data_IF_588674686573
#
_entry.id   IF_588674686573
#
_cell.length_a   1.000
_cell.length_b   1.000
_cell.length_c   1.000
_cell.angle_alpha   90.00
_cell.angle_beta   90.00
_cell.angle_gamma   90.00
#
_symmetry.space_group_name_H-M   'P 1'
#
loop_
_entity.id
_entity.type
_entity.pdbx_description
1 polymer ?
#
# COMPACT_ATOMS: atom_id res chain seq x y z
N UNK A 1 22.70 3.02 -2.53
CA UNK A 1 22.92 4.05 -1.17
C UNK A 1 21.66 4.38 -0.24
N UNK A 2 21.36 4.19 0.78
CA UNK A 2 20.49 3.91 1.80
C UNK A 2 20.40 5.29 2.86
N UNK A 3 19.62 6.07 2.62
CA UNK A 3 19.58 6.97 3.61
C UNK A 3 18.33 6.57 4.26
N UNK A 4 18.46 7.22 5.76
CA UNK A 4 17.15 6.28 6.72
C UNK A 4 17.50 7.44 7.67
N UNK A 5 16.45 8.01 7.65
CA UNK A 5 15.48 9.15 8.84
C UNK A 5 15.03 8.10 10.05
N UNK A 6 14.55 8.81 10.89
CA UNK A 6 14.04 7.94 12.22
C UNK A 6 12.27 9.08 11.95
N UNK A 7 11.23 7.27 11.74
CA UNK A 7 10.03 7.70 11.36
C UNK A 7 9.26 7.61 12.54
N UNK A 8 8.18 8.08 12.87
CA UNK A 8 7.35 7.70 14.16
C UNK A 8 6.93 6.53 13.70
N UNK A 9 6.85 5.41 15.22
CA UNK A 9 6.22 4.20 15.29
C UNK A 9 4.29 3.83 14.51
N UNK A 10 3.67 4.89 14.59
CA UNK A 10 2.80 4.87 13.91
C UNK A 10 2.66 4.58 12.78
N UNK A 11 3.28 5.18 11.60
CA UNK A 11 3.61 5.21 10.38
C UNK A 11 4.17 3.47 9.88
N UNK A 12 5.10 2.99 10.46
CA UNK A 12 6.01 1.98 10.66
C UNK A 12 4.12 0.66 10.30
N UNK A 13 3.07 1.31 11.47
CA UNK A 13 2.08 0.17 11.70
C UNK A 13 1.22 0.16 10.05
N UNK A 14 1.23 1.52 9.23
CA UNK A 14 0.57 1.02 8.13
C UNK A 14 1.08 0.87 7.22
N UNK A 15 2.64 0.99 7.05
CA UNK A 15 3.48 -0.20 5.74
C UNK A 15 3.23 -1.08 6.23
N UNK A 16 3.34 -2.01 7.63
CA UNK A 16 3.02 -3.21 7.89
C UNK A 16 1.83 -3.53 7.14
N UNK A 17 0.66 -2.58 7.70
CA UNK A 17 -0.23 -3.63 7.70
C UNK A 17 -0.98 -3.54 5.83
N UNK A 18 -0.52 -2.67 5.05
CA UNK A 18 -0.41 -2.63 3.58
C UNK A 18 0.51 -3.84 2.93
N UNK A 19 1.42 -4.09 3.66
CA UNK A 19 2.12 -5.27 3.24
C UNK A 19 1.62 -6.90 3.35
N UNK A 20 1.23 -6.79 4.99
CA UNK A 20 0.03 -8.08 5.06
C UNK A 20 -0.83 -8.33 4.58
N UNK A 21 -1.74 -7.19 4.05
CA UNK A 21 -2.93 -7.33 3.12
C UNK A 21 -2.89 -7.52 1.83
N UNK A 22 -2.08 -6.88 1.41
CA UNK A 22 -1.35 -7.06 0.02
C UNK A 22 -0.95 -8.45 0.03
N UNK A 23 0.19 -9.02 0.70
CA UNK A 23 0.20 -10.49 0.86
C UNK A 23 -0.84 -11.24 0.79
N UNK A 24 -1.89 -11.26 2.19
CA UNK A 24 -3.19 -11.65 2.10
C UNK A 24 -4.14 -11.68 0.79
N UNK A 25 -4.06 -10.83 0.33
CA UNK A 25 -4.54 -10.72 -1.32
C UNK A 25 -3.63 -10.66 -2.77
N UNK A 26 -2.66 -11.55 -2.04
CA UNK A 26 -1.72 -12.46 -3.13
C UNK A 26 -0.95 -11.40 -4.22
N UNK A 27 -0.85 -9.59 -4.18
CA UNK A 27 -0.73 -8.95 -4.90
C UNK A 27 1.04 -8.56 -4.10
N UNK A 28 2.03 -8.65 -5.37
CA UNK A 28 3.16 -7.69 -4.99
C UNK A 28 3.30 -6.36 -5.31
N UNK A 29 3.77 -5.58 -3.95
CA UNK A 29 4.03 -4.21 -3.80
C UNK A 29 5.64 -3.57 -3.85
N UNK A 30 6.34 -3.35 -4.81
CA UNK A 30 7.40 -3.16 -4.71
C UNK A 30 7.85 -1.90 -3.77
N UNK A 31 7.09 -0.74 -3.28
CA UNK A 31 7.38 0.03 -3.08
C UNK A 31 6.06 0.90 -2.47
N UNK A 32 6.08 1.30 -1.11
CA UNK A 32 5.05 1.84 -0.18
C UNK A 32 5.84 3.38 0.82
N UNK A 33 4.93 4.28 0.49
CA UNK A 33 5.51 5.31 0.79
C UNK A 33 4.17 6.08 1.64
N UNK A 34 4.41 6.19 2.97
CA UNK A 34 3.56 7.29 3.53
C UNK A 34 3.54 8.40 3.89
N UNK A 35 2.94 9.70 3.37
CA UNK A 35 3.41 10.67 3.57
C UNK A 35 1.84 11.72 4.20
N UNK A 36 2.09 12.62 5.14
CA UNK A 36 1.60 13.22 6.00
C UNK A 36 1.15 14.81 5.26
N UNK A 37 0.26 15.20 4.89
CA UNK A 37 -0.33 16.36 4.28
C UNK A 37 -1.32 16.68 5.48
N UNK A 38 -1.41 18.25 5.83
CA UNK A 38 -2.40 18.72 7.06
C UNK A 38 -2.94 17.43 7.80
N UNK A 39 -2.18 16.94 8.31
CA UNK A 39 -2.26 15.55 9.31
C UNK A 39 -3.47 14.48 8.88
N UNK A 40 -3.30 14.49 7.26
CA UNK A 40 -4.33 13.29 6.53
C UNK A 40 -2.79 12.86 5.92
N UNK A 41 -2.71 11.27 6.60
CA UNK A 41 -2.13 9.93 6.21
C UNK A 41 -2.44 10.30 4.40
N UNK A 42 -1.37 10.11 3.59
CA UNK A 42 -1.90 9.65 2.27
C UNK A 42 -0.51 8.12 2.09
N UNK A 43 -0.79 7.40 1.17
CA UNK A 43 -0.14 5.85 1.44
C UNK A 43 -0.26 5.86 -0.87
N UNK A 44 1.18 5.91 -0.94
CA UNK A 44 1.56 5.64 -2.43
C UNK A 44 2.02 4.20 -2.42
N UNK A 45 1.65 3.34 -3.47
CA UNK A 45 1.64 2.29 -3.80
C UNK A 45 2.43 1.90 -4.79
N UNK A 46 3.20 1.30 -4.74
CA UNK A 46 3.86 0.30 -6.34
C UNK A 46 3.70 -0.98 -6.59
N UNK A 47 2.16 -0.96 -7.11
CA UNK A 47 1.77 -2.76 -6.99
C UNK A 47 2.35 -3.19 -9.06
N UNK A 48 2.99 -4.64 -8.47
CA UNK A 48 3.07 -5.38 -9.94
C UNK A 48 2.16 -5.85 -10.09
N UNK A 49 2.21 -5.92 -11.31
CA UNK A 49 0.92 -6.97 -12.24
C UNK A 49 1.51 -7.82 -13.01
N UNK A 50 0.82 -8.74 -13.68
CA UNK A 50 1.29 -9.34 -14.93
C UNK A 50 1.00 -8.74 -16.00
N UNK A 51 1.77 -8.66 -16.96
CA UNK A 51 2.02 -7.94 -18.27
C UNK A 51 1.45 -8.32 -19.06
N UNK A 52 0.91 -9.69 -19.06
CA UNK A 52 -0.60 -9.47 -19.87
C UNK A 52 -1.94 -9.32 -20.00
N UNK A 53 -1.97 -8.62 -18.54
CA UNK A 53 -3.28 -8.37 -18.63
C UNK A 53 -3.35 -6.67 -19.28
N UNK A 54 -4.75 -6.58 -20.01
CA UNK A 54 -5.49 -5.24 -19.91
C UNK A 54 -5.17 -4.46 -19.04
N UNK A 55 -4.84 -2.85 -19.43
CA UNK A 55 -4.91 -1.65 -18.55
C UNK A 55 -6.38 -1.99 -17.72
N UNK A 56 -7.62 -2.49 -17.95
CA UNK A 56 -8.70 -2.44 -17.26
C UNK A 56 -8.26 -3.22 -16.60
N UNK A 57 -7.98 -4.25 -16.68
CA UNK A 57 -7.85 -5.71 -15.46
C UNK A 57 -6.89 -5.10 -14.53
N UNK A 58 -5.66 -4.43 -14.64
CA UNK A 58 -4.37 -3.88 -13.75
C UNK A 58 -5.60 -3.15 -13.14
N UNK A 59 -5.98 -1.77 -13.42
CA UNK A 59 -6.92 -1.00 -12.78
C UNK A 59 -7.84 -1.36 -11.83
N UNK A 60 -8.32 -2.60 -12.24
CA UNK A 60 -9.48 -3.90 -11.32
C UNK A 60 -8.75 -4.34 -9.86
N UNK A 61 -7.28 -4.61 -10.76
CA UNK A 61 -6.40 -5.38 -9.50
C UNK A 61 -5.92 -4.11 -8.78
N UNK A 62 -5.29 -3.28 -8.73
CA UNK A 62 -5.03 -1.54 -7.94
C UNK A 62 -6.44 -1.38 -7.39
N UNK A 63 -7.74 -1.36 -7.74
CA UNK A 63 -9.05 -0.85 -7.13
C UNK A 63 -9.44 -1.95 -5.94
N UNK A 64 -9.14 -3.06 -5.87
CA UNK A 64 -9.42 -4.22 -5.34
C UNK A 64 -8.65 -4.34 -4.01
N UNK A 65 -6.99 -3.80 -4.06
CA UNK A 65 -6.21 -3.79 -3.10
C UNK A 65 -6.44 -2.86 -2.44
N UNK A 66 -6.71 -1.35 -3.43
CA UNK A 66 -6.84 0.31 -2.47
C UNK A 66 -8.13 -0.48 -1.11
N UNK A 67 -9.34 -0.67 -1.70
CA UNK A 67 -10.55 -1.25 -0.98
C UNK A 67 -10.24 -2.52 0.11
N UNK A 68 -9.31 -3.03 0.03
CA UNK A 68 -8.89 -3.88 0.99
C UNK A 68 -8.07 -3.50 1.96
N UNK A 69 -7.41 -2.74 1.54
CA UNK A 69 -6.32 -1.62 2.34
C UNK A 69 -7.61 -0.85 3.34
N UNK A 70 -8.10 -0.19 2.55
CA UNK A 70 -9.37 0.61 3.26
C UNK A 70 -10.19 -0.30 3.97
N UNK A 71 -10.70 -1.27 4.16
CA UNK A 71 -11.42 -1.92 5.28
C UNK A 71 -10.78 -2.76 6.20
N UNK A 72 -9.10 -2.83 5.95
CA UNK A 72 -8.43 -3.38 6.94
C UNK A 72 -7.95 -2.25 8.05
N UNK A 73 -7.23 -0.82 7.78
CA UNK A 73 -7.43 0.28 8.26
C UNK A 73 -8.34 0.47 9.12
N UNK A 74 -9.71 0.14 8.89
CA UNK A 74 -10.85 0.22 10.46
C UNK A 74 -11.16 -0.44 11.26
N UNK A 75 -9.95 -1.25 11.57
CA UNK A 75 -9.93 -2.21 12.67
C UNK A 75 -9.10 -1.55 14.20
N UNK A 76 -9.28 -0.41 14.56
CA UNK A 76 -8.30 0.12 15.34
C UNK A 76 -9.66 0.75 16.24
#
# INVERSE_FOLDING_TARGET
>A
MAHVHPVALDSESITDTVRLIAAASNFFVSGIDVHEVDGVRHVELELEVDDRLSLTEAYDHATALERAIRAGGHRR
#
